data_IF_646254908626
#
_entry.id   IF_646254908626
#
_cell.length_a   1.000
_cell.length_b   1.000
_cell.length_c   1.000
_cell.angle_alpha   90.00
_cell.angle_beta   90.00
_cell.angle_gamma   90.00
#
_symmetry.space_group_name_H-M   'P 1'
#
loop_
_entity.id
_entity.type
_entity.pdbx_description
1 polymer ?
#
# COMPACT_ATOMS: atom_id res chain seq x y z
N UNK A 1 18.87 16.23 22.63
CA UNK A 1 17.36 16.52 22.22
C UNK A 1 16.26 15.52 22.64
N UNK A 2 15.58 15.34 24.16
CA UNK A 2 15.18 14.62 24.88
C UNK A 2 13.39 14.13 23.83
N UNK A 3 12.58 15.65 23.32
CA UNK A 3 11.73 15.85 22.27
C UNK A 3 11.81 15.25 20.96
N UNK A 4 12.55 16.41 20.22
CA UNK A 4 12.24 16.12 18.55
C UNK A 4 13.14 15.04 18.07
N UNK A 5 14.62 13.91 19.10
CA UNK A 5 14.96 12.86 18.76
C UNK A 5 14.16 11.86 18.75
N UNK A 6 12.89 11.93 19.53
CA UNK A 6 11.79 10.58 19.39
C UNK A 6 10.86 10.90 18.37
N UNK A 7 11.18 12.28 17.52
CA UNK A 7 9.60 12.29 16.60
C UNK A 7 10.60 11.43 15.52
N UNK A 8 9.33 10.41 14.80
CA UNK A 8 9.31 9.28 14.00
C UNK A 8 8.51 10.20 12.57
N UNK A 9 8.74 9.93 11.15
CA UNK A 9 8.00 9.88 10.36
C UNK A 9 6.57 8.72 10.36
N UNK A 10 5.65 9.20 10.28
CA UNK A 10 3.94 8.71 10.08
C UNK A 10 3.68 9.12 9.16
N UNK A 11 3.72 8.15 8.15
CA UNK A 11 3.32 8.25 6.53
C UNK A 11 1.89 7.55 6.51
N UNK A 12 1.03 6.73 7.21
CA UNK A 12 -0.10 5.95 7.45
C UNK A 12 -0.96 5.36 8.59
N UNK A 13 0.12 5.24 9.35
CA UNK A 13 -0.39 5.26 11.41
C UNK A 13 0.34 4.80 12.32
N UNK A 14 0.16 5.39 13.14
CA UNK A 14 1.12 5.06 15.17
C UNK A 14 -0.11 4.68 15.77
N UNK A 15 0.72 3.76 16.29
CA UNK A 15 0.36 2.47 17.60
C UNK A 15 0.30 2.69 18.72
N UNK A 16 -0.08 2.38 19.82
CA UNK A 16 0.49 1.91 21.52
C UNK A 16 -0.01 0.35 21.52
N UNK A 17 0.95 -0.18 21.88
CA UNK A 17 0.23 -1.61 22.60
C UNK A 17 -0.06 -1.92 24.10
N UNK A 18 -1.34 -1.92 24.71
CA UNK A 18 -1.08 -2.54 26.16
C UNK A 18 -1.47 -3.75 26.32
N UNK A 19 -0.04 -4.98 26.12
CA UNK A 19 -0.05 -6.21 26.12
C UNK A 19 -0.80 -7.19 27.48
N UNK A 20 -0.93 -6.10 28.40
CA UNK A 20 -1.36 -7.07 29.84
C UNK A 20 -3.36 -6.68 29.62
N UNK A 21 -3.36 -5.11 29.12
CA UNK A 21 -5.20 -5.35 29.13
C UNK A 21 -5.29 -6.01 27.90
N UNK A 22 -4.47 -6.36 26.66
CA UNK A 22 -4.91 -6.71 25.64
C UNK A 22 -5.87 -5.64 24.77
N UNK A 23 -4.89 -4.20 24.50
CA UNK A 23 -5.73 -3.27 23.78
C UNK A 23 -4.32 -2.83 23.52
N UNK A 24 -4.76 -2.07 21.76
CA UNK A 24 -4.10 -1.67 21.04
C UNK A 24 -5.01 0.11 21.03
N UNK A 25 -4.20 0.92 20.56
CA UNK A 25 -4.48 2.24 20.26
C UNK A 25 -4.15 2.98 18.86
N UNK A 26 -4.90 2.81 17.99
CA UNK A 26 -3.92 3.16 16.67
C UNK A 26 -4.60 4.51 16.03
N UNK A 27 -3.56 4.63 15.82
CA UNK A 27 -4.30 6.55 14.58
C UNK A 27 -3.70 6.47 13.47
N UNK A 28 -4.66 6.08 12.40
CA UNK A 28 -4.15 6.44 11.08
C UNK A 28 -4.04 8.03 10.88
N UNK A 29 -3.54 8.24 9.87
CA UNK A 29 -3.42 9.71 9.18
C UNK A 29 -3.41 9.91 7.60
N UNK A 30 -4.21 10.99 7.34
CA UNK A 30 -4.17 11.13 5.71
C UNK A 30 -2.94 11.67 4.91
N UNK A 31 -1.99 11.73 5.61
CA UNK A 31 -0.75 12.46 5.52
C UNK A 31 0.20 11.89 5.95
N UNK A 32 1.72 12.23 5.36
CA UNK A 32 2.72 12.22 6.18
C UNK A 32 2.98 13.67 7.48
N UNK A 33 2.90 12.64 8.94
CA UNK A 33 3.20 13.79 9.66
C UNK A 33 4.68 13.38 10.72
N UNK A 34 4.72 14.10 11.48
CA UNK A 34 5.95 13.72 12.85
C UNK A 34 5.18 13.16 13.70
N UNK A 35 5.26 12.15 14.25
CA UNK A 35 4.46 11.53 15.14
C UNK A 35 5.84 10.61 16.28
N UNK A 36 5.30 10.67 17.85
CA UNK A 36 5.76 10.64 18.48
C UNK A 36 4.68 9.83 20.08
N UNK A 37 5.92 9.32 21.18
CA UNK A 37 4.58 9.06 22.40
C UNK A 37 6.14 9.04 23.48
N UNK A 38 5.78 10.51 23.43
CA UNK A 38 6.80 10.56 25.10
C UNK A 38 6.28 10.63 26.48
N UNK A 39 5.45 9.64 26.41
CA UNK A 39 5.32 9.22 27.81
C UNK A 39 4.33 8.03 27.77
N UNK A 40 4.70 7.13 28.63
CA UNK A 40 3.69 5.82 28.59
C UNK A 40 2.47 6.25 28.70
N UNK A 41 1.69 5.21 27.44
CA UNK A 41 0.09 5.50 27.07
C UNK A 41 -0.37 6.52 26.43
N UNK A 42 0.51 7.53 26.19
CA UNK A 42 0.58 8.79 25.10
C UNK A 42 1.10 8.54 23.75
N UNK A 43 0.46 8.85 23.24
CA UNK A 43 0.46 9.12 21.34
C UNK A 43 0.18 11.05 20.97
N UNK A 44 1.16 11.43 19.87
CA UNK A 44 1.12 12.63 19.35
C UNK A 44 1.48 12.72 18.28
N UNK A 45 1.33 13.91 17.25
CA UNK A 45 0.97 13.96 15.89
C UNK A 45 1.07 15.49 15.79
N UNK A 46 2.30 15.56 15.42
CA UNK A 46 2.57 17.27 14.87
C UNK A 46 2.28 17.59 13.57
N UNK A 47 0.61 17.99 13.75
CA UNK A 47 -0.44 18.38 12.54
C UNK A 47 0.29 19.69 11.84
N UNK A 48 0.33 20.51 12.09
CA UNK A 48 0.80 21.58 11.27
C UNK A 48 2.38 22.64 12.16
N UNK A 49 2.69 23.00 11.18
CA UNK A 49 3.51 24.19 11.72
C UNK A 49 3.74 25.70 10.93
N UNK A 50 4.63 26.21 11.73
CA UNK A 50 5.03 27.44 11.83
C UNK A 50 5.96 27.84 12.58
N UNK A 51 7.06 28.58 11.32
CA UNK A 51 7.96 28.61 12.13
C UNK A 51 8.83 30.99 11.97
N UNK A 52 8.78 31.24 12.73
CA UNK A 52 9.24 32.87 12.46
C UNK A 52 10.95 32.70 11.94
N UNK A 53 11.82 31.59 11.93
CA UNK A 53 13.31 32.14 11.64
C UNK A 53 13.54 30.67 10.62
N UNK A 54 14.34 31.21 9.86
CA UNK A 54 15.06 30.23 8.93
C UNK A 54 15.98 29.61 10.01
N UNK A 55 16.21 27.72 9.63
CA UNK A 55 16.78 27.02 10.33
C UNK A 55 18.64 26.44 9.40
N UNK A 56 18.80 27.52 8.63
CA UNK A 56 20.13 27.48 8.52
C UNK A 56 20.39 26.08 7.67
N UNK A 57 19.77 25.52 7.05
CA UNK A 57 20.18 24.54 6.23
C UNK A 57 19.87 24.85 4.34
N UNK A 58 19.99 25.79 4.66
CA UNK A 58 20.01 26.51 2.73
C UNK A 58 18.85 26.84 2.28
N UNK A 59 17.66 27.12 2.96
CA UNK A 59 16.49 27.23 2.19
C UNK A 59 16.58 28.90 1.98
N UNK A 60 17.01 29.43 3.23
CA UNK A 60 17.37 31.23 3.40
C UNK A 60 15.44 31.15 3.54
N UNK A 61 14.59 31.22 4.15
CA UNK A 61 13.09 31.34 4.49
C UNK A 61 12.27 30.72 6.07
N UNK A 62 12.07 30.85 6.49
CA UNK A 62 11.21 30.65 7.52
C UNK A 62 10.25 29.87 7.32
N UNK A 63 9.70 28.80 7.64
CA UNK A 63 8.96 28.50 7.42
C UNK A 63 7.32 28.63 7.94
N UNK A 64 6.98 29.72 7.26
CA UNK A 64 6.45 31.11 7.72
C UNK A 64 4.83 30.65 6.49
N UNK A 65 4.48 29.82 5.77
CA UNK A 65 2.98 29.54 4.96
C UNK A 65 1.94 30.69 5.18
N UNK A 66 1.82 31.33 4.30
CA UNK A 66 0.28 32.42 4.46
C UNK A 66 -0.05 32.29 3.20
N UNK A 67 -2.07 32.88 3.15
CA UNK A 67 -2.75 32.89 1.91
C UNK A 67 -2.15 34.66 1.71
N UNK A 68 -2.45 34.72 0.19
CA UNK A 68 -1.94 35.74 -0.29
C UNK A 68 -2.66 37.37 0.21
N UNK A 69 -3.49 37.20 1.04
CA UNK A 69 -3.43 38.22 2.05
C UNK A 69 -3.16 38.65 3.51
N UNK A 70 -1.61 37.44 3.28
CA UNK A 70 -0.75 37.37 4.50
C UNK A 70 -1.72 36.76 5.82
N UNK A 71 -2.66 35.97 5.80
CA UNK A 71 -3.40 35.48 6.73
C UNK A 71 -2.36 33.80 6.61
N UNK A 72 -2.32 33.21 7.75
CA UNK A 72 -1.72 32.07 8.43
C UNK A 72 -1.81 30.78 7.52
N UNK A 73 -1.66 30.08 6.57
CA UNK A 73 -2.25 29.34 6.07
C UNK A 73 -3.46 28.37 6.96
N UNK A 74 -3.87 27.83 6.47
CA UNK A 74 -5.03 26.70 7.31
C UNK A 74 -5.14 25.39 6.06
N UNK A 75 -4.61 24.18 7.22
CA UNK A 75 -4.70 23.26 6.46
C UNK A 75 -6.01 22.36 7.28
N UNK A 76 -6.73 21.57 6.68
CA UNK A 76 -7.62 20.65 7.21
C UNK A 76 -7.20 18.97 7.00
N UNK A 77 -6.77 18.11 7.84
CA UNK A 77 -6.58 16.66 7.59
C UNK A 77 -7.55 15.92 8.44
N UNK A 78 -7.62 14.71 8.23
CA UNK A 78 -8.06 13.37 9.12
C UNK A 78 -7.21 12.01 9.39
N UNK A 79 -8.28 12.55 10.84
CA UNK A 79 -7.26 11.11 11.55
C UNK A 79 -8.50 10.25 11.82
N UNK A 80 -7.91 8.76 11.56
CA UNK A 80 -8.95 7.94 12.11
C UNK A 80 -8.34 7.23 13.33
N UNK A 81 -9.23 7.33 14.63
CA UNK A 81 -8.68 6.69 16.15
C UNK A 81 -9.47 5.04 16.08
N UNK A 82 -8.60 4.10 16.37
CA UNK A 82 -9.11 3.17 16.72
C UNK A 82 -8.69 2.56 17.70
N UNK A 83 -9.48 2.17 18.75
CA UNK A 83 -9.42 1.42 20.03
C UNK A 83 -9.70 -0.51 19.68
N UNK A 84 -8.72 -1.43 19.74
CA UNK A 84 -9.78 -2.54 19.49
C UNK A 84 -8.30 -3.63 20.28
N UNK A 85 -8.43 -5.11 20.31
CA UNK A 85 -7.19 -6.20 21.07
C UNK A 85 -6.46 -6.35 19.78
N UNK A 86 -5.52 -6.51 20.69
CA UNK A 86 -4.03 -6.53 19.90
C UNK A 86 -4.27 -7.46 19.14
N UNK A 87 -5.05 -8.65 18.87
CA UNK A 87 -5.24 -9.72 17.81
C UNK A 87 -5.84 -9.19 17.15
N UNK A 88 -6.73 -8.66 16.74
CA UNK A 88 -7.80 -7.81 15.79
C UNK A 88 -7.10 -6.75 15.49
N UNK A 89 -6.22 -5.86 16.02
CA UNK A 89 -5.67 -4.51 15.67
C UNK A 89 -4.92 -4.25 13.81
N UNK A 90 -4.51 -5.57 13.58
CA UNK A 90 -3.41 -4.99 12.61
C UNK A 90 -5.08 -5.84 11.32
N UNK A 91 -5.59 -6.78 11.24
CA UNK A 91 -6.98 -6.71 10.37
C UNK A 91 -7.48 -5.33 10.32
N UNK A 92 -8.04 -4.69 11.38
CA UNK A 92 -8.16 -3.37 11.17
C UNK A 92 -7.77 -2.36 10.39
N UNK A 93 -6.32 -2.33 11.58
CA UNK A 93 -5.84 -0.60 10.60
C UNK A 93 -5.12 -1.02 9.63
N UNK A 94 -4.85 -1.94 8.88
CA UNK A 94 -4.34 -2.46 7.99
C UNK A 94 -5.33 -1.94 6.68
N UNK A 95 -6.51 -2.88 6.78
CA UNK A 95 -7.14 -3.32 5.52
C UNK A 95 -7.81 -1.23 5.45
N UNK A 96 -8.30 -0.59 6.59
CA UNK A 96 -8.64 0.72 7.13
C UNK A 96 -7.63 1.92 6.05
N UNK A 97 -6.03 1.41 6.64
CA UNK A 97 -5.35 2.61 5.70
C UNK A 97 -4.98 2.20 4.21
N UNK A 98 -5.22 0.59 3.75
CA UNK A 98 -5.34 0.87 2.38
C UNK A 98 -6.70 1.13 1.74
N UNK A 99 -7.73 0.92 2.51
CA UNK A 99 -9.19 1.42 1.82
C UNK A 99 -9.17 3.47 1.87
N UNK A 100 -8.29 4.38 2.94
CA UNK A 100 -7.89 5.51 3.03
C UNK A 100 -7.15 5.99 1.95
N UNK A 101 -6.19 5.37 1.48
CA UNK A 101 -5.54 5.74 0.82
C UNK A 101 -5.70 5.25 -1.06
N UNK A 102 -6.61 4.40 -1.31
CA UNK A 102 -6.92 4.37 -2.28
C UNK A 102 -8.83 3.99 -2.36
N UNK A 103 -9.22 5.91 -1.87
CA UNK A 103 -10.66 5.74 -1.66
C UNK A 103 -10.67 5.87 -2.79
N UNK A 104 -12.44 5.47 -3.15
CA UNK A 104 -12.81 5.85 -4.67
C UNK A 104 -12.77 7.40 -5.34
N UNK A 105 -12.82 7.26 -6.41
CA UNK A 105 -12.79 8.27 -7.45
C UNK A 105 -14.19 8.80 -7.96
N UNK A 106 -14.57 10.15 -7.13
CA UNK A 106 -15.98 10.21 -7.52
C UNK A 106 -16.05 10.94 -8.77
N UNK A 107 -16.73 10.56 -9.55
CA UNK A 107 -17.09 11.32 -11.00
C UNK A 107 -18.23 12.21 -11.09
N UNK A 108 -18.54 13.19 -11.50
CA UNK A 108 -19.80 13.87 -11.64
C UNK A 108 -20.22 14.36 -13.19
N UNK A 109 -21.21 14.32 -13.42
CA UNK A 109 -21.75 15.02 -15.33
C UNK A 109 -23.35 15.08 -14.91
N UNK A 110 -24.22 16.46 -15.72
CA UNK A 110 -25.01 16.55 -15.86
C UNK A 110 -26.13 15.07 -16.68
N UNK A 111 -26.72 14.40 -16.02
CA UNK A 111 -27.20 13.76 -16.73
C UNK A 111 -28.86 13.83 -16.25
N UNK A 112 -29.51 12.64 -17.54
CA UNK A 112 -31.01 11.77 -16.99
C UNK A 112 -31.29 11.14 -16.29
N UNK A 113 -31.31 10.40 -15.24
CA UNK A 113 -31.16 9.21 -15.05
C UNK A 113 -32.06 7.94 -16.12
N UNK A 114 -32.80 8.30 -16.37
CA UNK A 114 -33.26 6.98 -17.48
C UNK A 114 -32.00 6.66 -18.94
N UNK A 115 -32.12 7.97 -19.45
CA UNK A 115 -31.13 8.12 -20.59
C UNK A 115 -29.81 7.73 -20.42
N UNK A 116 -29.38 7.49 -19.14
CA UNK A 116 -28.06 7.83 -18.68
C UNK A 116 -28.13 6.39 -18.64
N UNK A 117 -28.94 5.42 -18.24
CA UNK A 117 -28.66 3.80 -17.87
C UNK A 117 -29.22 3.35 -18.76
N UNK A 118 -29.60 3.64 -19.89
CA UNK A 118 -29.55 3.43 -21.26
C UNK A 118 -28.45 3.31 -22.37
N UNK A 119 -27.95 4.55 -22.48
CA UNK A 119 -26.84 4.56 -22.76
C UNK A 119 -25.56 3.92 -22.67
N UNK A 120 -25.41 3.94 -21.00
CA UNK A 120 -24.05 3.93 -20.66
C UNK A 120 -24.03 2.76 -19.37
N UNK A 121 -23.02 1.81 -19.86
CA UNK A 121 -22.58 0.97 -18.70
C UNK A 121 -22.23 1.51 -17.72
N UNK A 122 -23.25 1.54 -16.15
CA UNK A 122 -22.94 1.71 -14.71
C UNK A 122 -22.46 0.62 -13.68
N UNK A 123 -21.61 -0.66 -14.54
CA UNK A 123 -21.01 -1.31 -13.81
C UNK A 123 -19.52 -2.04 -14.96
N UNK A 124 -18.73 -1.52 -14.10
CA UNK A 124 -17.59 -2.77 -14.86
C UNK A 124 -16.51 -3.44 -13.85
N UNK A 125 -15.96 -4.52 -14.24
CA UNK A 125 -14.96 -4.94 -13.00
C UNK A 125 -14.32 -5.58 -14.60
N UNK A 126 -12.71 -5.85 -14.05
CA UNK A 126 -11.96 -6.70 -15.11
C UNK A 126 -11.58 -7.92 -14.12
N UNK A 127 -11.99 -7.90 -13.05
CA UNK A 127 -11.78 -8.76 -12.29
C UNK A 127 -13.03 -10.12 -12.31
N UNK A 128 -12.65 -11.38 -12.43
CA UNK A 128 -13.48 -12.59 -12.51
C UNK A 128 -14.03 -13.15 -10.84
N UNK A 129 -12.83 -12.83 -10.27
CA UNK A 129 -12.63 -12.80 -8.64
C UNK A 129 -12.12 -12.19 -7.91
N UNK A 130 -12.51 -11.42 -6.69
CA UNK A 130 -11.96 -10.18 -6.08
C UNK A 130 -10.25 -11.58 -5.39
N UNK A 131 -8.91 -10.47 -5.46
CA UNK A 131 -8.18 -11.23 -4.97
C UNK A 131 -8.38 -11.96 -3.48
N UNK A 132 -7.06 -12.24 -2.65
CA UNK A 132 -7.16 -13.08 -1.67
C UNK A 132 -6.95 -11.41 -0.49
N UNK A 133 -7.60 -11.67 0.57
CA UNK A 133 -7.67 -10.46 1.63
C UNK A 133 -6.52 -9.77 1.92
N UNK A 134 -5.49 -10.71 1.88
CA UNK A 134 -4.49 -10.25 2.10
C UNK A 134 -3.24 -9.79 0.57
N UNK A 135 -3.80 -9.79 -0.21
CA UNK A 135 -3.11 -9.46 -1.61
C UNK A 135 -3.96 -8.17 -1.85
N UNK A 136 -2.94 -7.26 -1.96
CA UNK A 136 -3.40 -5.88 -2.77
C UNK A 136 -2.84 -5.60 -4.06
N UNK A 137 -3.33 -4.77 -5.21
CA UNK A 137 -3.25 -4.61 -6.63
C UNK A 137 -2.47 -3.41 -6.26
N UNK A 138 -0.73 -3.44 -6.29
CA UNK A 138 -0.07 -2.17 -6.02
C UNK A 138 -0.37 -1.52 -7.10
N UNK A 139 -0.23 -2.11 -8.73
CA UNK A 139 0.29 -0.92 -9.65
C UNK A 139 -0.70 -2.07 -10.98
N UNK A 140 -1.10 -1.27 -11.76
CA UNK A 140 -1.96 -2.06 -12.99
C UNK A 140 -1.63 -0.24 -14.12
N UNK A 141 -0.74 -0.72 -15.26
CA UNK A 141 -0.43 0.48 -16.01
C UNK A 141 0.04 -0.38 -17.30
N UNK A 142 -0.51 0.58 -18.33
CA UNK A 142 -0.12 0.37 -19.26
C UNK A 142 1.56 0.38 -20.08
N UNK A 143 2.27 -0.59 -19.69
CA UNK A 143 3.20 -0.31 -20.10
C UNK A 143 4.27 -0.17 -21.92
N UNK A 144 3.43 -0.73 -22.93
CA UNK A 144 3.95 -0.49 -24.03
C UNK A 144 2.28 -1.07 -24.64
N UNK A 145 2.20 -1.12 -26.10
CA UNK A 145 1.23 -1.51 -27.06
C UNK A 145 0.77 -3.03 -26.65
N UNK A 146 1.65 -3.49 -25.75
CA UNK A 146 1.15 -5.24 -25.86
C UNK A 146 1.26 -5.52 -24.45
N UNK A 147 1.78 -4.68 -23.64
CA UNK A 147 2.22 -5.53 -22.02
C UNK A 147 1.56 -4.38 -21.13
N UNK A 148 1.52 -4.77 -19.83
CA UNK A 148 0.33 -4.40 -18.35
C UNK A 148 1.94 -4.60 -17.52
N UNK A 149 2.06 -3.40 -16.61
CA UNK A 149 2.45 -3.26 -15.75
C UNK A 149 1.62 -4.13 -14.35
N UNK A 150 2.44 -5.24 -13.75
CA UNK A 150 1.25 -5.61 -12.75
C UNK A 150 2.03 -5.95 -11.39
N UNK A 151 1.95 -5.35 -10.47
CA UNK A 151 2.58 -4.89 -8.80
C UNK A 151 1.45 -5.62 -8.13
N UNK A 152 2.01 -7.06 -7.28
CA UNK A 152 0.74 -7.34 -6.17
C UNK A 152 1.58 -7.30 -5.52
N UNK A 153 1.24 -6.94 -3.72
CA UNK A 153 1.90 -7.08 -2.44
C UNK A 153 0.68 -7.76 -1.62
N UNK A 154 1.80 -8.12 -0.59
CA UNK A 154 1.17 -8.81 0.35
C UNK A 154 1.64 -7.87 1.44
N UNK A 155 0.22 -7.13 2.16
CA UNK A 155 0.29 -5.63 2.76
C UNK A 155 0.21 -6.36 4.08
N UNK A 156 0.02 -7.73 4.79
CA UNK A 156 0.31 -8.47 5.89
C UNK A 156 1.88 -8.26 5.98
N UNK A 157 2.36 -8.45 7.45
CA UNK A 157 3.48 -8.76 8.16
C UNK A 157 3.37 -10.45 8.83
N UNK A 158 4.12 -11.53 9.15
CA UNK A 158 4.42 -12.49 9.96
C UNK A 158 3.47 -11.89 11.50
N UNK A 159 4.39 -11.16 11.81
CA UNK A 159 4.53 -10.50 13.43
C UNK A 159 2.91 -9.99 13.90
N UNK A 160 2.59 -9.27 12.44
CA UNK A 160 1.02 -8.81 13.08
C UNK A 160 -0.02 -9.38 13.82
N UNK A 161 0.18 -10.63 14.00
CA UNK A 161 -1.09 -11.91 14.76
C UNK A 161 -2.14 -11.70 13.89
N UNK A 162 -2.50 -11.91 12.77
CA UNK A 162 -3.50 -11.40 12.16
C UNK A 162 -3.76 -12.74 11.59
N UNK A 163 -3.72 -14.12 11.44
CA UNK A 163 -4.07 -15.30 11.94
C UNK A 163 -3.37 -15.38 10.12
N UNK A 164 -4.84 -15.83 9.89
CA UNK A 164 -4.83 -16.53 8.17
C UNK A 164 -4.38 -15.45 7.21
N UNK A 165 -4.39 -13.82 7.70
CA UNK A 165 -4.21 -12.54 7.01
C UNK A 165 -2.30 -12.41 7.17
N UNK A 166 -2.44 -13.25 7.95
CA UNK A 166 -0.53 -13.20 8.06
C UNK A 166 0.46 -14.69 7.22
N UNK A 167 -0.52 -15.26 6.91
CA UNK A 167 -0.18 -15.98 5.81
C UNK A 167 0.32 -16.09 4.90
N UNK A 168 0.85 -16.73 3.64
CA UNK A 168 1.61 -16.21 2.53
C UNK A 168 0.04 -17.08 1.59
N UNK A 169 -0.02 -15.89 0.76
CA UNK A 169 -1.25 -16.26 -0.77
C UNK A 169 -0.49 -16.85 -1.53
N UNK A 170 -1.23 -17.68 -2.25
CA UNK A 170 -1.38 -18.89 -3.63
C UNK A 170 -2.42 -18.70 -4.14
N UNK A 171 -2.58 -18.56 -5.29
CA UNK A 171 -4.17 -17.88 -6.30
C UNK A 171 -3.37 -18.13 -7.34
N UNK A 172 -4.52 -18.49 -8.28
CA UNK A 172 -3.96 -17.81 -10.19
C UNK A 172 -4.63 -16.54 -10.30
N UNK A 173 -3.90 -16.34 -11.06
CA UNK A 173 -3.98 -14.61 -11.20
C UNK A 173 -4.84 -15.04 -13.02
N UNK A 174 -5.13 -16.41 -13.49
CA UNK A 174 -6.03 -16.67 -14.97
C UNK A 174 -7.28 -16.58 -14.21
N UNK A 175 -7.57 -17.17 -13.10
CA UNK A 175 -9.24 -16.73 -12.18
C UNK A 175 -9.19 -15.73 -11.80
N UNK A 176 -8.42 -14.57 -11.66
CA UNK A 176 -8.97 -13.18 -11.03
C UNK A 176 -8.91 -12.56 -12.11
N UNK A 177 -8.15 -12.50 -13.23
CA UNK A 177 -8.73 -11.41 -14.08
C UNK A 177 -9.68 -12.23 -15.26
N UNK A 178 -10.86 -11.44 -15.92
CA UNK A 178 -11.51 -11.75 -17.05
C UNK A 178 -11.09 -11.87 -18.28
N UNK A 179 -9.97 -10.90 -18.41
CA UNK A 179 -9.21 -11.40 -20.08
C UNK A 179 -8.37 -12.65 -19.40
N UNK A 180 -7.91 -13.19 -20.66
CA UNK A 180 -7.47 -14.27 -20.84
C UNK A 180 -5.57 -13.59 -20.79
N UNK A 181 -5.03 -14.56 -20.18
CA UNK A 181 -3.37 -14.04 -20.38
C UNK A 181 -2.85 -14.76 -21.01
N UNK A 182 -2.17 -13.84 -21.90
CA UNK A 182 -1.05 -15.10 -22.96
C UNK A 182 0.13 -15.64 -22.03
N UNK A 183 0.85 -14.53 -21.33
CA UNK A 183 1.90 -14.63 -20.81
C UNK A 183 2.30 -14.06 -19.99
N UNK A 184 3.15 -14.52 -18.83
CA UNK A 184 3.74 -13.77 -18.07
C UNK A 184 4.91 -13.46 -17.50
N UNK A 185 6.13 -12.41 -17.60
CA UNK A 185 7.29 -12.17 -17.57
C UNK A 185 7.67 -11.54 -16.20
N UNK A 186 8.49 -12.38 -14.83
CA UNK A 186 8.83 -11.27 -12.94
C UNK A 186 9.91 -11.01 -13.80
N UNK A 187 9.20 -9.53 -13.03
CA UNK A 187 10.46 -8.36 -13.14
C UNK A 187 11.21 -8.13 -12.02
N UNK A 188 12.30 -7.39 -12.29
CA UNK A 188 12.85 -6.65 -10.56
C UNK A 188 11.41 -5.04 -10.25
N UNK A 189 12.22 -4.72 -9.24
CA UNK A 189 10.70 -4.26 -8.76
C UNK A 189 10.57 -3.06 -9.72
N UNK A 190 11.66 -2.00 -9.71
CA UNK A 190 11.91 -1.31 -10.53
C UNK A 190 11.45 -1.80 -12.74
N UNK A 191 11.00 -2.71 -12.85
CA UNK A 191 10.71 -3.53 -14.24
C UNK A 191 11.70 -3.46 -14.78
N UNK A 192 13.23 -3.13 -14.92
CA UNK A 192 13.58 -2.99 -15.59
C UNK A 192 14.56 -4.27 -16.16
N UNK A 193 14.42 -5.69 -15.48
CA UNK A 193 15.13 -6.33 -15.78
C UNK A 193 14.37 -7.76 -15.29
N UNK A 194 14.75 -8.62 -16.49
CA UNK A 194 13.32 -9.94 -15.67
C UNK A 194 14.25 -10.46 -14.75
N UNK A 195 13.19 -11.30 -13.41
CA UNK A 195 13.89 -11.52 -12.23
C UNK A 195 14.66 -13.11 -12.41
N UNK A 196 14.66 -13.67 -13.75
CA UNK A 196 15.58 -14.75 -13.56
C UNK A 196 16.96 -14.47 -14.31
N UNK A 197 17.28 -13.49 -14.58
CA UNK A 197 18.56 -12.60 -14.83
C UNK A 197 19.17 -11.87 -13.86
N UNK A 198 18.70 -11.79 -12.45
CA UNK A 198 19.08 -10.86 -11.33
C UNK A 198 20.27 -12.00 -10.28
N UNK A 199 21.33 -11.63 -10.31
CA UNK A 199 22.40 -12.47 -9.39
C UNK A 199 22.27 -11.48 -8.50
N UNK A 200 22.45 -11.98 -6.98
CA UNK A 200 22.13 -10.73 -5.73
C UNK A 200 24.07 -11.80 -5.62
N UNK A 201 24.59 -10.16 -5.24
CA UNK A 201 26.27 -10.35 -4.50
C UNK A 201 25.74 -11.18 -2.86
N UNK A 202 26.35 -12.40 -3.01
CA UNK A 202 26.47 -12.99 -1.74
C UNK A 202 27.58 -12.43 -0.49
N UNK A 203 27.27 -11.82 0.62
CA UNK A 203 27.91 -11.10 1.39
C UNK A 203 27.67 -12.50 2.97
N UNK A 204 29.18 -12.33 3.57
CA UNK A 204 28.93 -12.64 4.73
C UNK A 204 28.89 -11.78 5.79
N UNK A 205 27.52 -12.12 6.82
CA UNK A 205 27.24 -11.06 7.68
C UNK A 205 28.24 -11.47 8.96
N UNK A 206 28.37 -10.80 9.99
CA UNK A 206 29.18 -10.45 11.11
C UNK A 206 28.30 -11.52 11.56
N UNK A 207 28.15 -12.40 12.60
CA UNK A 207 27.27 -13.27 13.26
C UNK A 207 26.39 -14.81 12.62
N UNK A 208 25.66 -15.36 13.29
CA UNK A 208 25.00 -16.67 13.04
C UNK A 208 24.14 -15.67 12.00
N UNK A 209 23.66 -16.37 10.46
CA UNK A 209 23.00 -16.47 9.54
C UNK A 209 21.90 -17.06 9.68
N UNK A 210 21.23 -15.82 10.28
CA UNK A 210 19.70 -16.18 10.42
C UNK A 210 18.44 -16.54 9.23
N UNK A 211 18.72 -17.42 8.44
CA UNK A 211 17.25 -18.19 7.77
C UNK A 211 18.13 -18.32 6.61
N UNK A 212 17.73 -19.13 5.82
CA UNK A 212 17.35 -19.19 4.43
C UNK A 212 16.00 -18.90 3.79
N UNK A 213 15.86 -17.34 3.20
CA UNK A 213 14.76 -17.21 2.54
C UNK A 213 14.39 -18.48 1.19
N UNK A 214 12.98 -18.93 1.24
CA UNK A 214 13.04 -20.19 0.42
C UNK A 214 12.65 -19.67 -1.27
N UNK A 215 13.26 -19.77 -1.94
CA UNK A 215 12.70 -18.82 -3.01
C UNK A 215 11.61 -18.82 -3.65
N UNK A 216 10.57 -17.55 -3.92
CA UNK A 216 9.79 -18.11 -4.44
C UNK A 216 9.50 -19.13 -5.19
N UNK A 217 8.73 -20.03 -5.51
CA UNK A 217 8.33 -20.99 -6.43
C UNK A 217 8.11 -20.74 -7.83
N UNK A 218 8.66 -21.15 -8.91
CA UNK A 218 8.78 -20.15 -10.16
C UNK A 218 7.13 -20.46 -10.76
N UNK A 219 6.66 -19.58 -11.43
CA UNK A 219 5.62 -19.57 -12.33
C UNK A 219 5.97 -20.48 -13.48
N UNK A 220 4.98 -21.66 -13.33
CA UNK A 220 4.72 -23.23 -13.98
C UNK A 220 3.23 -23.48 -13.95
N UNK A 221 2.11 -23.10 -14.68
CA UNK A 221 1.28 -23.73 -14.99
C UNK A 221 0.84 -23.02 -16.13
N UNK A 222 -0.14 -22.97 -16.59
CA UNK A 222 -1.82 -22.41 -17.50
C UNK A 222 -2.11 -21.71 -16.79
N UNK A 223 -2.08 -22.24 -15.18
CA UNK A 223 -2.64 -21.25 -14.37
C UNK A 223 -2.35 -19.63 -13.65
N UNK A 224 -1.27 -19.71 -14.12
CA UNK A 224 -0.44 -18.10 -13.81
C UNK A 224 -0.59 -18.08 -12.45
N UNK A 225 -0.40 -18.85 -11.28
CA UNK A 225 0.11 -19.18 -9.96
C UNK A 225 0.85 -18.10 -9.41
N UNK A 226 0.33 -17.10 -8.39
CA UNK A 226 1.00 -16.57 -7.91
C UNK A 226 1.60 -16.43 -6.73
N UNK A 227 2.96 -17.11 -5.81
CA UNK A 227 2.65 -17.23 -4.45
C UNK A 227 3.38 -15.31 -3.84
N UNK A 228 2.33 -15.30 -2.88
CA UNK A 228 3.22 -14.10 -1.84
C UNK A 228 3.74 -14.18 -1.02
N UNK A 229 5.20 -14.36 0.17
CA UNK A 229 4.89 -14.32 0.86
C UNK A 229 4.73 -13.23 1.96
N UNK A 230 4.91 -12.76 3.07
CA UNK A 230 4.00 -11.73 3.89
C UNK A 230 4.97 -10.31 3.61
N UNK A 231 4.88 -9.08 3.61
CA UNK A 231 5.29 -8.25 2.93
C UNK A 231 6.12 -8.24 1.57
N UNK A 232 5.81 -9.48 0.66
CA UNK A 232 6.86 -9.37 -0.37
C UNK A 232 5.81 -8.50 -1.28
N UNK A 233 6.50 -7.94 -2.31
CA UNK A 233 5.50 -7.29 -3.34
C UNK A 233 6.59 -8.00 -4.89
N UNK A 234 5.84 -8.40 -5.79
CA UNK A 234 6.24 -8.78 -6.69
C UNK A 234 5.74 -8.22 -8.21
N UNK A 235 6.43 -7.93 -9.05
CA UNK A 235 6.42 -6.83 -10.26
C UNK A 235 6.29 -7.64 -11.57
N UNK A 236 5.57 -7.64 -12.42
CA UNK A 236 5.19 -8.52 -13.56
C UNK A 236 4.74 -7.85 -14.74
N UNK A 237 5.52 -7.98 -15.93
CA UNK A 237 4.69 -7.73 -17.04
C UNK A 237 4.11 -8.67 -17.77
N UNK A 238 2.59 -7.86 -18.06
CA UNK A 238 1.65 -9.37 -18.31
C UNK A 238 1.33 -8.58 -19.90
N UNK A 239 1.16 -9.78 -20.83
CA UNK A 239 0.24 -9.71 -22.06
C UNK A 239 -1.17 -10.52 -21.77
N UNK A 240 -1.89 -9.69 -22.38
CA UNK A 240 -3.39 -10.38 -22.31
C UNK A 240 -3.24 -10.74 -23.65
N UNK A 241 -4.76 -12.04 -23.94
CA UNK A 241 -4.80 -12.12 -24.89
C UNK A 241 -5.42 -11.48 -25.83
N UNK A 242 -5.66 -11.11 -27.13
CA UNK A 242 -6.19 -10.22 -28.18
C UNK A 242 -7.68 -10.69 -27.77
N UNK A 243 -8.82 -9.69 -27.12
CA UNK A 243 -10.31 -9.97 -27.21
C UNK A 243 -10.52 -10.50 -28.40
N UNK A 244 -10.87 -11.38 -28.73
CA UNK A 244 -11.79 -12.25 -29.92
C UNK A 244 -13.10 -11.11 -29.38
N UNK A 245 -12.63 -9.95 -30.31
CA UNK A 245 -13.73 -9.14 -30.94
C UNK A 245 -15.22 -10.57 -31.21
N UNK A 246 -16.33 -10.23 -30.84
CA UNK A 246 -17.59 -10.79 -31.36
C UNK A 246 -18.45 -9.36 -31.12
N UNK A 247 -18.55 -8.45 -32.33
CA UNK A 247 -19.57 -8.00 -32.51
C UNK A 247 -19.82 -6.15 -31.31
#
# INVERSE_FOLDING_TARGET
EPVSGNYYPVNSRIYLKDKARNIQFTVLTDRSQGGSSLADGSLELMVHRRLLHDDAFGVGEALNETYYNGTGLVVRGRHRVLLSSVEQAAQLHRTLAQSMYMAPVLAFAPAKLPDYLQCCRTTYSALAAPLPPNVHLLTLEQWNNETVLLRLEHFYEIKDNAGNLSAAANFSLQAVFKQPIASITEMNLAATTPKKQISRLEFTPDGEATGSVKPSNALYDPAFNVYLAPMQIRTFLVTFSPSFNLG
#
